data_IF_510591588481
#
_entry.id   IF_510591588481
#
_cell.length_a   1.000
_cell.length_b   1.000
_cell.length_c   1.000
_cell.angle_alpha   90.00
_cell.angle_beta   90.00
_cell.angle_gamma   90.00
#
_symmetry.space_group_name_H-M   'P 1'
#
loop_
_entity.id
_entity.type
_entity.pdbx_description
1 polymer ?
#
# COMPACT_ATOMS: atom_id res chain seq x y z
N UNK A 1 16.82 -11.20 -6.16
CA UNK A 1 16.94 -10.20 -7.42
C UNK A 1 18.42 -9.84 -7.51
N UNK A 2 18.89 -9.80 -8.98
CA UNK A 2 20.55 -9.51 -9.28
C UNK A 2 20.58 -7.97 -8.72
N UNK A 3 19.55 -6.74 -8.57
CA UNK A 3 19.93 -5.83 -8.55
C UNK A 3 19.58 -4.88 -7.35
N UNK A 4 20.40 -5.63 -6.61
CA UNK A 4 20.83 -5.18 -4.98
C UNK A 4 21.88 -3.79 -4.99
N UNK A 5 21.74 -2.58 -4.80
CA UNK A 5 22.29 -1.09 -5.17
C UNK A 5 23.06 -1.17 -4.02
N UNK A 6 22.55 -1.14 -2.68
CA UNK A 6 23.68 -1.17 -1.51
C UNK A 6 23.22 0.51 -1.14
N UNK A 7 22.27 1.31 -1.48
CA UNK A 7 21.58 2.27 -1.55
C UNK A 7 21.08 2.89 0.17
N UNK A 8 20.01 1.84 0.36
CA UNK A 8 19.46 2.13 1.48
C UNK A 8 19.06 0.27 2.38
N UNK A 9 18.82 0.60 3.65
CA UNK A 9 18.56 -0.30 4.58
C UNK A 9 17.05 -0.15 5.58
N UNK A 10 15.81 -0.44 5.15
CA UNK A 10 14.83 -0.30 6.32
C UNK A 10 14.92 -1.16 7.42
N UNK A 11 14.94 -0.72 8.53
CA UNK A 11 14.54 -2.14 9.91
C UNK A 11 13.31 -1.58 10.07
N UNK A 12 12.40 -2.86 10.36
CA UNK A 12 11.28 -2.77 11.21
C UNK A 12 11.62 -2.90 12.98
N UNK A 13 11.33 -2.11 13.50
CA UNK A 13 11.31 -2.64 14.65
C UNK A 13 9.93 -2.05 15.27
N UNK A 14 10.06 -3.31 16.53
CA UNK A 14 8.84 -3.63 16.68
C UNK A 14 8.44 -2.83 18.66
N UNK A 15 9.11 -1.95 19.01
CA UNK A 15 8.98 -0.94 19.68
C UNK A 15 9.62 0.03 19.87
N UNK A 16 9.23 1.34 19.40
CA UNK A 16 10.20 2.43 19.32
C UNK A 16 9.81 3.51 20.87
N UNK A 17 9.09 2.91 22.03
CA UNK A 17 9.70 3.48 23.17
C UNK A 17 9.31 5.16 23.25
N UNK A 18 9.97 5.96 23.15
CA UNK A 18 10.33 7.25 23.46
C UNK A 18 10.49 8.15 22.09
N UNK A 19 10.83 7.32 20.91
CA UNK A 19 11.18 7.90 19.35
C UNK A 19 10.12 8.56 18.98
N UNK A 20 8.79 8.48 19.78
CA UNK A 20 7.60 9.59 19.01
C UNK A 20 6.84 10.29 19.78
N UNK A 21 6.29 11.21 19.88
CA UNK A 21 5.48 11.67 20.94
C UNK A 21 4.08 10.55 21.31
N UNK A 22 4.03 10.70 23.05
CA UNK A 22 3.13 9.79 23.11
C UNK A 22 1.60 9.69 22.67
N UNK A 23 1.15 8.75 22.09
CA UNK A 23 0.02 8.38 21.75
C UNK A 23 -1.23 8.10 22.39
N UNK A 24 -0.86 7.17 22.99
CA UNK A 24 -1.60 6.78 24.45
C UNK A 24 -0.99 5.17 24.84
N UNK A 25 -1.65 3.71 25.04
CA UNK A 25 -1.60 3.03 25.70
C UNK A 25 -1.25 2.08 24.49
N UNK A 26 -1.53 2.09 22.72
CA UNK A 26 -1.10 1.16 21.35
C UNK A 26 -0.61 2.17 21.41
N UNK A 27 0.54 2.52 20.64
CA UNK A 27 2.10 2.57 19.86
C UNK A 27 2.36 1.92 18.27
N UNK A 28 2.88 2.72 17.73
CA UNK A 28 3.45 2.99 16.39
C UNK A 28 4.17 1.62 16.62
N UNK A 29 4.34 0.95 15.40
CA UNK A 29 6.11 0.57 15.02
C UNK A 29 6.66 1.91 14.69
N UNK A 30 8.42 1.13 14.39
CA UNK A 30 9.46 2.61 13.92
C UNK A 30 10.18 1.73 12.86
N UNK A 31 9.74 1.75 11.80
CA UNK A 31 10.70 2.27 10.58
C UNK A 31 11.56 2.54 10.36
N UNK A 32 12.52 2.41 10.67
CA UNK A 32 14.21 3.17 10.06
C UNK A 32 14.69 2.93 9.06
N UNK A 33 15.15 3.99 8.33
CA UNK A 33 15.76 4.22 7.06
C UNK A 33 17.02 4.61 7.45
N UNK A 34 17.85 3.87 7.06
CA UNK A 34 19.45 4.04 7.41
C UNK A 34 19.88 4.22 5.56
N UNK A 35 20.81 4.58 5.51
CA UNK A 35 22.09 4.87 4.71
C UNK A 35 23.30 3.86 4.39
N UNK A 36 23.03 3.16 3.76
CA UNK A 36 24.54 2.02 4.13
C UNK A 36 25.64 2.62 2.54
N UNK A 37 25.39 3.41 1.76
CA UNK A 37 26.07 3.47 0.73
C UNK A 37 27.34 4.23 0.78
N UNK A 38 28.11 4.22 2.16
CA UNK A 38 29.38 4.66 2.52
C UNK A 38 30.05 3.76 3.18
N UNK A 39 30.86 3.35 4.05
CA UNK A 39 31.67 2.64 4.77
C UNK A 39 30.77 2.43 6.26
N UNK A 40 30.30 3.36 6.33
CA UNK A 40 29.46 3.34 7.76
C UNK A 40 28.35 3.25 8.02
N UNK A 41 26.68 2.69 8.27
CA UNK A 41 25.55 2.58 8.16
C UNK A 41 25.27 4.19 9.10
N UNK A 42 24.37 5.02 8.88
CA UNK A 42 23.47 6.01 9.58
C UNK A 42 22.32 6.18 9.36
N UNK A 43 21.49 6.04 10.26
CA UNK A 43 20.05 6.45 11.02
C UNK A 43 19.90 8.04 10.38
N UNK A 44 19.21 7.98 9.10
CA UNK A 44 18.57 9.05 8.81
C UNK A 44 17.09 9.38 9.07
N UNK A 45 15.93 8.33 8.93
CA UNK A 45 14.82 8.68 9.99
C UNK A 45 14.28 7.40 10.24
N UNK A 46 13.06 8.16 11.07
CA UNK A 46 12.71 6.93 12.02
C UNK A 46 10.89 7.38 11.26
N UNK A 47 10.39 6.54 10.96
CA UNK A 47 8.71 6.29 10.79
C UNK A 47 8.03 5.81 11.29
N UNK A 48 6.98 6.48 11.94
CA UNK A 48 6.06 5.76 13.07
C UNK A 48 5.06 5.15 11.84
N UNK A 49 4.79 3.68 12.22
CA UNK A 49 4.25 2.58 11.30
C UNK A 49 2.81 2.21 12.05
N UNK A 50 1.80 1.74 11.60
CA UNK A 50 0.42 1.16 12.06
C UNK A 50 0.40 -0.23 11.83
N UNK A 51 0.22 -1.11 12.78
CA UNK A 51 -0.15 -2.36 12.88
C UNK A 51 0.54 -2.89 12.24
N UNK A 52 2.23 -3.03 12.96
CA UNK A 52 3.10 -4.00 13.08
C UNK A 52 3.36 -4.68 11.37
N UNK A 53 3.70 -3.82 10.08
CA UNK A 53 4.80 -4.17 9.04
C UNK A 53 5.48 -5.51 9.31
N UNK A 54 5.48 -6.61 8.67
CA UNK A 54 5.92 -7.52 8.94
C UNK A 54 6.98 -7.93 7.57
N UNK A 55 7.28 -7.36 6.60
CA UNK A 55 8.33 -7.14 6.03
C UNK A 55 8.06 -5.98 5.11
N UNK A 56 9.01 -5.78 4.15
CA UNK A 56 8.85 -5.10 3.29
C UNK A 56 10.29 -5.42 2.10
N UNK A 57 9.29 -4.67 1.42
CA UNK A 57 10.67 -4.76 -0.33
C UNK A 57 10.97 -3.44 -1.11
N UNK A 58 12.36 -3.19 -1.55
CA UNK A 58 12.23 -1.58 -2.63
C UNK A 58 12.34 -1.98 -3.58
N UNK A 59 11.80 -1.30 -4.63
CA UNK A 59 12.22 -1.81 -6.40
C UNK A 59 12.08 -0.37 -6.63
N UNK A 60 13.72 -0.23 -7.63
CA UNK A 60 13.65 1.00 -8.45
C UNK A 60 12.04 1.21 -9.47
N UNK A 61 12.37 2.65 -8.97
CA UNK A 61 10.57 3.29 -9.82
C UNK A 61 10.65 2.66 -11.37
N UNK A 62 11.72 2.62 -12.08
CA UNK A 62 11.96 2.34 -13.61
C UNK A 62 11.37 0.98 -13.95
N UNK A 63 10.90 0.20 -13.08
CA UNK A 63 10.90 -1.31 -13.20
C UNK A 63 8.71 -1.07 -12.48
N UNK A 64 8.65 0.13 -12.25
CA UNK A 64 6.89 -0.13 -12.20
C UNK A 64 6.49 1.10 -12.85
N UNK A 65 5.78 1.12 -13.51
CA UNK A 65 4.72 1.96 -14.38
C UNK A 65 3.59 1.71 -14.08
N UNK A 66 2.70 2.03 -13.23
CA UNK A 66 1.02 2.16 -13.00
C UNK A 66 0.33 3.04 -14.30
N UNK A 67 -0.48 2.32 -14.28
CA UNK A 67 -1.60 2.98 -15.22
C UNK A 67 -2.27 4.07 -14.66
N UNK A 68 -2.76 5.40 -14.83
CA UNK A 68 -3.59 6.45 -14.09
C UNK A 68 -4.63 6.49 -14.47
N UNK A 69 -5.23 5.65 -15.48
CA UNK A 69 -6.58 5.91 -15.24
C UNK A 69 -7.20 4.16 -15.71
N UNK A 70 -8.26 3.57 -14.59
CA UNK A 70 -8.91 2.39 -15.17
C UNK A 70 -9.67 2.60 -16.85
N UNK A 71 -9.06 1.71 -17.28
CA UNK A 71 -9.62 0.51 -18.66
C UNK A 71 -11.46 0.01 -18.18
N UNK A 72 -12.16 0.44 -18.55
CA UNK A 72 -13.42 0.32 -18.93
C UNK A 72 -14.07 -0.79 -19.02
N UNK A 73 -12.97 -1.69 -19.78
CA UNK A 73 -13.23 -3.03 -19.86
C UNK A 73 -12.35 -4.04 -18.95
N UNK A 74 -11.91 -3.26 -17.69
CA UNK A 74 -11.12 -3.89 -16.51
C UNK A 74 -11.52 -5.39 -16.10
N UNK A 75 -11.18 -6.23 -16.15
CA UNK A 75 -11.87 -7.89 -15.66
C UNK A 75 -11.89 -7.72 -14.04
N UNK A 76 -11.39 -6.73 -13.05
CA UNK A 76 -11.92 -6.47 -12.16
C UNK A 76 -13.12 -6.13 -11.50
N UNK A 77 -14.00 -5.38 -12.31
CA UNK A 77 -15.49 -4.97 -12.41
C UNK A 77 -16.01 -5.44 -13.87
N UNK A 78 -15.77 -6.41 -14.13
CA UNK A 78 -16.39 -7.20 -15.47
C UNK A 78 -17.88 -7.52 -14.86
N UNK A 79 -17.54 -8.45 -13.56
CA UNK A 79 -19.21 -9.19 -13.05
C UNK A 79 -20.18 -8.08 -12.92
N UNK A 80 -19.41 -6.87 -12.25
CA UNK A 80 -20.71 -6.03 -12.12
C UNK A 80 -20.94 -5.36 -13.84
N UNK A 81 -20.20 -5.08 -14.26
CA UNK A 81 -20.49 -4.71 -15.98
C UNK A 81 -21.56 -5.53 -16.32
N UNK A 82 -21.26 -6.55 -16.44
CA UNK A 82 -22.13 -8.15 -17.02
C UNK A 82 -23.61 -7.75 -16.07
N UNK A 83 -23.43 -7.57 -15.42
CA UNK A 83 -24.77 -7.51 -14.04
C UNK A 83 -25.85 -6.24 -15.02
N UNK A 84 -24.92 -5.28 -15.23
CA UNK A 84 -25.61 -4.02 -15.64
C UNK A 84 -25.63 -4.27 -17.07
N UNK A 85 -25.46 -4.82 -18.05
CA UNK A 85 -25.71 -5.07 -19.64
C UNK A 85 -27.27 -5.64 -19.00
N UNK A 86 -27.33 -7.02 -18.20
CA UNK A 86 -28.71 -7.46 -18.11
C UNK A 86 -29.99 -6.82 -17.31
N UNK A 87 -29.70 -5.87 -16.83
CA UNK A 87 -30.27 -4.92 -15.99
C UNK A 87 -30.33 -3.46 -16.91
N UNK A 88 -31.59 -3.44 -17.48
CA UNK A 88 -31.97 -2.34 -18.76
C UNK A 88 -31.51 -0.81 -18.14
N UNK A 89 -30.58 -0.26 -19.15
CA UNK A 89 -30.81 1.38 -18.84
C UNK A 89 -29.60 1.67 -17.33
N UNK A 90 -28.74 2.55 -17.76
CA UNK A 90 -27.72 2.94 -16.57
C UNK A 90 -27.89 3.96 -15.78
N UNK A 91 -29.86 3.95 -15.80
CA UNK A 91 -30.32 5.58 -14.92
C UNK A 91 -31.40 4.84 -14.31
N UNK A 92 -31.67 3.50 -14.43
CA UNK A 92 -33.26 2.91 -13.97
C UNK A 92 -32.81 2.23 -12.71
N UNK A 93 -34.00 2.42 -11.52
CA UNK A 93 -33.86 1.62 -10.38
C UNK A 93 -34.66 0.31 -10.91
N UNK A 94 -33.54 -0.83 -10.65
CA UNK A 94 -33.89 -2.11 -11.06
C UNK A 94 -34.83 -2.74 -9.92
N UNK A 95 -35.72 -3.29 -9.78
CA UNK A 95 -36.55 -3.94 -8.70
C UNK A 95 -36.42 -5.21 -9.20
N UNK A 96 -36.09 -6.19 -8.16
CA UNK A 96 -35.86 -7.65 -8.86
C UNK A 96 -36.90 -8.32 -7.18
N UNK A 97 -37.91 -8.25 -7.16
CA UNK A 97 -38.74 -8.81 -5.89
C UNK A 97 -38.39 -8.53 -4.28
N UNK A 98 -37.90 -8.45 -3.65
CA UNK A 98 -36.97 -7.44 -2.53
C UNK A 98 -35.57 -6.81 -2.73
N UNK A 99 -35.08 -7.15 -3.62
CA UNK A 99 -33.92 -6.73 -4.18
C UNK A 99 -34.18 -5.26 -5.21
N UNK A 100 -33.23 -4.12 -4.60
CA UNK A 100 -33.25 -2.81 -5.49
C UNK A 100 -31.75 -2.84 -5.84
N UNK A 101 -31.70 -2.91 -7.11
CA UNK A 101 -29.87 -2.05 -7.45
C UNK A 101 -30.29 -0.78 -8.33
#
# INVERSE_FOLDING_TARGET
TSEADGKWIITLNKFYKDRFLNVGPLKPECDQLNDISGDDMKVVHDNPTFAEPHDATIVHSSKINPISIWDRADPFFAETENMAETDASWSDIIRNGKKVR
#
